data_IF_136593703621
#
_entry.id   IF_136593703621
#
_cell.length_a   1.000
_cell.length_b   1.000
_cell.length_c   1.000
_cell.angle_alpha   90.00
_cell.angle_beta   90.00
_cell.angle_gamma   90.00
#
_symmetry.space_group_name_H-M   'P 1'
#
loop_
_entity.id
_entity.type
_entity.pdbx_description
1 polymer ?
#
# COMPACT_ATOMS: atom_id res chain seq x y z
N UNK A 1 19.55 16.62 -23.90
CA UNK A 1 18.97 15.35 -23.62
C UNK A 1 18.02 15.82 -22.78
N UNK A 2 16.63 15.59 -22.85
CA UNK A 2 15.66 16.23 -22.11
C UNK A 2 14.75 14.84 -21.47
N UNK A 3 14.66 15.14 -19.93
CA UNK A 3 14.27 14.70 -19.41
C UNK A 3 12.11 14.57 -19.18
N UNK A 4 12.30 13.53 -19.19
CA UNK A 4 10.84 13.38 -19.28
C UNK A 4 10.37 13.85 -18.07
N UNK A 5 9.56 14.82 -17.80
CA UNK A 5 8.48 14.72 -16.46
C UNK A 5 7.62 13.93 -17.26
N UNK A 6 7.10 13.28 -15.90
CA UNK A 6 6.10 11.86 -15.86
C UNK A 6 5.18 12.85 -15.21
N UNK A 7 3.60 13.19 -15.59
CA UNK A 7 2.43 13.91 -15.03
C UNK A 7 2.22 13.29 -13.55
N UNK A 8 2.18 14.51 -13.11
CA UNK A 8 1.24 14.49 -11.63
C UNK A 8 -0.29 14.04 -11.99
N UNK A 9 -0.35 13.03 -11.86
CA UNK A 9 -1.93 11.77 -12.33
C UNK A 9 -1.51 11.78 -10.80
N UNK A 10 -2.80 11.04 -10.08
CA UNK A 10 -2.88 10.20 -8.99
C UNK A 10 -2.83 9.17 -8.96
N UNK A 11 -1.34 8.55 -8.51
CA UNK A 11 -1.06 7.21 -8.53
C UNK A 11 -2.31 6.25 -9.14
N UNK A 12 -2.38 5.44 -9.98
CA UNK A 12 -3.72 4.44 -10.59
C UNK A 12 -3.19 3.95 -9.13
N UNK A 13 -3.68 2.83 -8.26
CA UNK A 13 -3.16 1.67 -7.48
C UNK A 13 -2.38 0.94 -8.61
N UNK A 14 -1.22 0.66 -7.88
CA UNK A 14 -0.28 -0.15 -8.89
C UNK A 14 -0.49 -1.82 -8.21
N UNK A 15 -1.27 -2.47 -9.37
CA UNK A 15 -1.11 -3.69 -9.12
C UNK A 15 -0.27 -4.53 -9.86
N UNK A 16 -0.41 -5.64 -9.59
CA UNK A 16 0.85 -7.03 -9.70
C UNK A 16 0.26 -8.73 -9.69
N UNK A 17 -0.17 -9.15 -10.67
CA UNK A 17 -0.60 -10.47 -10.74
C UNK A 17 0.38 -11.63 -9.59
N UNK A 18 1.25 -11.07 -9.32
CA UNK A 18 1.23 -12.11 -8.27
C UNK A 18 2.41 -11.00 -7.27
N UNK A 19 3.06 -11.72 -6.20
CA UNK A 19 3.56 -11.33 -4.89
C UNK A 19 5.44 -11.58 -5.97
N UNK A 20 5.62 -12.45 -6.08
CA UNK A 20 6.97 -12.49 -6.92
C UNK A 20 6.88 -11.39 -8.15
N UNK A 21 6.17 -11.13 -8.81
CA UNK A 21 6.30 -10.04 -9.48
C UNK A 21 6.27 -8.76 -9.20
N UNK A 22 5.50 -8.60 -8.03
CA UNK A 22 5.80 -7.44 -7.44
C UNK A 22 7.47 -7.21 -6.70
N UNK A 23 8.39 -8.20 -6.19
CA UNK A 23 9.66 -7.98 -5.71
C UNK A 23 10.16 -7.66 -6.57
N UNK A 24 10.30 -8.22 -7.82
CA UNK A 24 11.15 -9.05 -8.92
C UNK A 24 10.67 -7.76 -9.90
N UNK A 25 10.23 -6.82 -9.66
CA UNK A 25 9.77 -5.51 -10.50
C UNK A 25 10.79 -3.86 -9.73
N UNK A 26 10.95 -4.79 -8.51
CA UNK A 26 11.85 -3.22 -7.95
C UNK A 26 13.12 -3.74 -6.82
N UNK A 27 14.54 -4.11 -7.17
CA UNK A 27 14.95 -4.98 -6.45
C UNK A 27 15.73 -4.17 -5.24
N UNK A 28 14.63 -3.03 -4.99
CA UNK A 28 15.11 -2.38 -3.72
C UNK A 28 13.93 -3.18 -2.48
N UNK A 29 13.18 -3.81 -2.90
CA UNK A 29 11.57 -4.46 -2.23
C UNK A 29 12.61 -5.46 -1.49
N UNK A 30 13.14 -6.25 -2.47
CA UNK A 30 13.77 -7.75 -2.19
C UNK A 30 15.04 -7.62 -0.74
N UNK A 31 15.19 -6.42 -0.52
CA UNK A 31 16.65 -6.21 0.62
C UNK A 31 15.76 -5.57 1.25
N UNK A 32 14.58 -5.21 1.55
CA UNK A 32 14.26 -4.01 2.43
C UNK A 32 13.64 -4.55 3.45
N UNK A 33 13.63 -4.32 4.81
CA UNK A 33 12.62 -5.02 6.04
C UNK A 33 11.61 -4.34 5.43
N UNK A 34 10.39 -5.04 5.90
CA UNK A 34 8.95 -5.27 6.53
C UNK A 34 8.26 -4.98 7.77
N UNK A 35 7.46 -3.47 7.90
CA UNK A 35 6.46 -3.93 8.70
C UNK A 35 5.29 -4.13 8.72
N UNK A 36 4.68 -5.74 9.39
CA UNK A 36 3.85 -5.84 9.15
C UNK A 36 2.50 -5.08 9.54
N UNK A 37 1.76 -4.59 8.52
CA UNK A 37 0.27 -3.59 9.09
C UNK A 37 -1.09 -4.88 8.74
N UNK A 38 -0.82 -6.19 9.30
CA UNK A 38 -2.18 -7.12 9.58
C UNK A 38 -2.49 -8.26 8.71
N UNK A 39 -2.67 -8.95 9.01
CA UNK A 39 -2.93 -10.57 8.38
C UNK A 39 -4.63 -10.46 7.67
N UNK A 40 -5.50 -9.80 8.34
CA UNK A 40 -6.76 -10.14 8.22
C UNK A 40 -7.98 -9.35 7.83
N UNK A 41 -7.25 -8.51 6.85
CA UNK A 41 -8.02 -7.36 5.89
C UNK A 41 -9.07 -7.95 5.09
N UNK A 42 -10.72 -7.73 5.22
CA UNK A 42 -11.42 -8.20 4.59
C UNK A 42 -12.48 -7.11 4.17
N UNK A 43 -13.10 -7.20 3.35
CA UNK A 43 -14.31 -6.45 2.97
C UNK A 43 -16.13 -7.01 3.27
N UNK A 44 -16.44 -8.06 2.97
CA UNK A 44 -16.95 -8.93 3.82
C UNK A 44 -16.51 -9.70 4.53
N UNK A 45 -17.50 -10.56 5.79
CA UNK A 45 -17.28 -11.42 6.57
C UNK A 45 -16.38 -12.43 6.22
N UNK A 46 -16.93 -13.32 5.33
CA UNK A 46 -16.42 -14.84 4.67
C UNK A 46 -15.72 -14.34 3.73
N UNK A 47 -15.22 -12.73 3.07
CA UNK A 47 -14.70 -12.34 1.81
C UNK A 47 -13.27 -13.35 1.95
N UNK A 48 -12.29 -12.93 0.87
CA UNK A 48 -10.98 -13.21 0.75
C UNK A 48 -10.12 -12.49 1.84
N UNK A 49 -9.80 -12.60 2.58
CA UNK A 49 -8.52 -12.44 3.79
C UNK A 49 -7.27 -11.03 2.76
N UNK A 50 -6.53 -10.63 3.11
CA UNK A 50 -5.51 -9.53 2.30
C UNK A 50 -4.57 -9.72 3.57
N UNK A 51 -3.32 -9.98 2.91
CA UNK A 51 -2.16 -9.05 4.19
C UNK A 51 -1.85 -7.52 4.13
N UNK A 52 -1.52 -6.91 4.42
CA UNK A 52 -0.72 -5.59 4.24
C UNK A 52 0.56 -5.46 5.01
N UNK A 53 1.51 -4.71 4.32
CA UNK A 53 3.16 -4.53 4.48
C UNK A 53 3.13 -3.51 3.82
N UNK A 54 4.27 -2.57 4.39
CA UNK A 54 5.23 -1.96 3.98
C UNK A 54 6.57 -1.87 4.00
N UNK A 55 6.74 -1.50 2.87
CA UNK A 55 8.47 -1.65 2.37
C UNK A 55 8.86 -0.85 3.10
N UNK A 56 9.89 -0.59 3.60
CA UNK A 56 10.52 0.35 4.70
C UNK A 56 11.81 1.28 3.22
N UNK A 57 12.61 0.40 2.30
CA UNK A 57 13.24 1.43 1.53
C UNK A 57 12.15 2.02 0.29
N UNK A 58 11.20 1.52 -0.07
CA UNK A 58 10.45 1.60 -1.24
C UNK A 58 9.45 2.84 -0.82
N UNK A 59 9.30 2.92 0.75
CA UNK A 59 7.82 3.75 1.43
C UNK A 59 6.38 3.16 1.02
N UNK A 60 6.75 1.47 0.17
CA UNK A 60 5.33 1.10 -0.43
C UNK A 60 4.52 0.34 0.70
N UNK A 61 3.17 0.92 1.14
CA UNK A 61 1.86 0.10 1.57
C UNK A 61 1.72 -0.99 0.70
N UNK A 62 1.71 -2.12 0.55
CA UNK A 62 0.95 -2.83 -0.03
C UNK A 62 0.11 -3.86 0.35
N UNK A 63 -1.05 -4.07 -0.25
CA UNK A 63 -2.02 -5.76 0.07
C UNK A 63 -1.43 -6.46 -0.69
N UNK A 64 -1.75 -8.00 -0.11
CA UNK A 64 -1.67 -9.00 -0.83
C UNK A 64 -2.71 -9.85 -0.16
N UNK A 65 -3.55 -10.50 -1.73
CA UNK A 65 -4.71 -11.31 -1.22
C UNK A 65 -4.30 -12.53 -0.81
N UNK A 66 -4.87 -12.70 0.26
CA UNK A 66 -4.47 -14.51 0.99
C UNK A 66 -5.33 -15.19 0.17
N UNK A 67 -4.71 -16.72 -0.10
CA UNK A 67 -5.62 -17.39 -0.54
C UNK A 67 -5.44 -18.63 -1.93
N UNK A 68 -6.15 -19.15 -2.45
CA UNK A 68 -5.18 -20.16 -4.01
C UNK A 68 -5.47 -18.83 -5.13
N UNK A 69 -4.52 -19.08 -5.57
CA UNK A 69 -4.02 -18.60 -6.92
C UNK A 69 -4.70 -18.47 -7.69
N UNK A 70 -5.87 -19.54 -8.29
CA UNK A 70 -6.48 -19.33 -8.84
C UNK A 70 -7.90 -18.96 -8.70
N UNK A 71 -8.13 -18.54 -8.01
CA UNK A 71 -9.24 -17.72 -6.97
C UNK A 71 -8.44 -16.01 -6.90
N UNK A 72 -7.51 -15.46 -6.97
CA UNK A 72 -6.75 -14.87 -7.05
C UNK A 72 -5.68 -14.23 -5.97
N UNK A 73 -5.51 -15.67 -5.03
CA UNK A 73 -4.18 -15.01 -4.18
C UNK A 73 -3.18 -15.11 -4.70
N UNK A 74 -2.40 -14.37 -3.90
CA UNK A 74 -0.75 -13.72 -4.55
C UNK A 74 -1.02 -12.23 -5.87
N UNK A 75 -2.13 -11.95 -5.91
CA UNK A 75 -2.67 -10.61 -6.42
C UNK A 75 -2.20 -9.21 -5.27
N UNK A 76 -1.26 -8.47 -5.88
CA UNK A 76 -0.62 -7.87 -4.93
C UNK A 76 -0.97 -6.21 -5.23
N UNK A 77 -1.82 -5.25 -4.38
CA UNK A 77 -2.16 -3.96 -4.74
C UNK A 77 -0.89 -2.76 -4.00
N UNK A 78 -0.47 -1.86 -4.25
CA UNK A 78 0.14 -0.77 -3.74
C UNK A 78 -0.94 0.19 -3.64
N UNK A 79 -1.20 0.49 -2.08
CA UNK A 79 -1.97 1.65 -1.59
C UNK A 79 -1.65 2.92 -1.63
N UNK A 80 -0.43 2.66 -0.89
CA UNK A 80 0.29 4.58 -0.73
C UNK A 80 1.65 4.18 -0.84
N UNK A 81 2.68 5.70 -0.87
CA UNK A 81 3.78 5.69 -1.20
C UNK A 81 3.83 6.72 0.52
N UNK A 82 4.32 6.14 1.37
CA UNK A 82 5.01 6.59 2.90
C UNK A 82 6.26 6.50 3.32
N UNK A 83 7.19 7.45 3.32
CA UNK A 83 8.70 7.75 3.77
C UNK A 83 8.90 7.85 5.05
N UNK A 84 8.06 8.04 5.37
CA UNK A 84 8.65 7.93 7.07
C UNK A 84 7.68 6.98 7.98
N UNK A 85 8.26 5.91 8.59
CA UNK A 85 7.34 5.03 9.29
C UNK A 85 6.32 6.21 10.39
N UNK A 86 6.78 7.05 10.99
CA UNK A 86 5.71 7.92 11.92
C UNK A 86 4.92 8.36 11.41
N UNK A 87 4.66 8.29 10.01
CA UNK A 87 3.43 9.57 9.06
C UNK A 87 2.24 7.94 9.01
N UNK A 88 3.24 6.83 8.57
CA UNK A 88 2.77 5.64 8.36
C UNK A 88 1.84 5.05 9.70
N UNK A 89 2.58 4.89 10.61
CA UNK A 89 1.78 4.87 12.04
C UNK A 89 0.97 5.67 12.51
N UNK A 90 0.78 6.91 12.47
CA UNK A 90 -0.07 8.07 12.39
C UNK A 90 -1.25 7.61 12.04
N UNK A 91 -0.74 7.56 10.41
CA UNK A 91 -2.18 7.72 9.93
C UNK A 91 -3.27 6.41 10.09
N UNK A 92 -2.08 5.18 10.37
CA UNK A 92 -2.94 3.97 10.38
C UNK A 92 -3.14 3.64 12.05
N UNK A 93 -3.14 4.86 13.04
CA UNK A 93 -3.73 4.56 14.29
C UNK A 93 -4.87 3.86 14.37
N UNK A 94 -4.63 2.62 15.51
CA UNK A 94 -6.07 1.89 16.00
C UNK A 94 -5.85 0.65 14.56
N UNK A 95 -5.29 0.67 13.80
CA UNK A 95 -5.08 -0.31 13.03
C UNK A 95 -5.84 -2.15 13.44
N UNK A 96 -4.85 -2.28 14.14
CA UNK A 96 -5.12 -3.68 14.93
C UNK A 96 -6.20 -4.00 15.45
N UNK A 97 -7.02 -3.11 16.03
CA UNK A 97 -8.68 -3.11 16.13
C UNK A 97 -9.63 -3.21 14.75
N UNK A 98 -9.25 -2.65 14.09
CA UNK A 98 -9.74 -2.66 13.07
C UNK A 98 -9.66 -3.91 12.13
N UNK A 99 -8.63 -4.03 12.03
CA UNK A 99 -7.97 -5.68 11.45
C UNK A 99 -8.60 -6.65 11.91
N UNK A 100 -9.46 -7.43 10.80
CA UNK A 100 -10.62 -8.48 10.82
C UNK A 100 -11.55 -7.90 11.14
N UNK A 101 -12.22 -6.46 11.08
CA UNK A 101 -13.53 -6.74 11.09
C UNK A 101 -13.93 -6.62 9.58
N UNK A 102 -15.69 -7.00 9.80
CA UNK A 102 -16.06 -6.74 7.99
C UNK A 102 -16.02 -4.81 7.57
N UNK A 103 -15.38 -5.03 6.68
CA UNK A 103 -15.28 -3.40 6.03
C UNK A 103 -14.15 -3.10 5.90
N UNK A 104 -13.16 -3.50 7.26
CA UNK A 104 -11.77 -3.55 7.39
C UNK A 104 -10.33 -2.92 6.64
N UNK A 105 -10.84 -3.82 5.21
CA UNK A 105 -10.20 -3.29 3.96
C UNK A 105 -10.19 -2.41 3.17
N UNK A 106 -12.13 -1.76 3.60
CA UNK A 106 -12.13 -0.39 2.71
C UNK A 106 -11.77 0.74 4.13
N UNK A 107 -11.84 0.81 5.22
CA UNK A 107 -11.10 1.73 6.47
C UNK A 107 -9.55 1.68 6.28
N UNK A 108 -8.39 0.34 5.71
CA UNK A 108 -7.56 0.54 5.31
C UNK A 108 -6.82 1.38 3.88
N UNK A 109 -7.85 1.01 3.12
CA UNK A 109 -7.65 2.13 2.14
C UNK A 109 -8.43 3.82 1.82
N UNK A 110 -9.28 3.69 2.73
CA UNK A 110 -9.51 5.24 2.74
C UNK A 110 -7.96 5.73 3.65
N UNK A 111 -7.78 5.49 5.10
CA UNK A 111 -7.12 5.61 5.96
C UNK A 111 -5.67 6.08 4.78
N UNK A 112 -5.41 4.99 3.58
CA UNK A 112 -4.10 4.92 2.56
C UNK A 112 -4.10 6.11 1.78
N UNK A 113 -5.33 6.42 1.25
CA UNK A 113 -5.65 7.80 0.72
C UNK A 113 -5.28 8.60 0.90
N UNK A 114 -5.34 9.08 2.28
CA UNK A 114 -5.16 10.25 2.92
C UNK A 114 -3.48 10.50 3.06
N UNK A 115 -2.88 9.63 2.97
CA UNK A 115 -1.61 9.58 2.71
C UNK A 115 -0.85 9.78 1.73
N UNK A 116 -1.65 9.60 0.40
CA UNK A 116 -1.33 9.84 -1.04
C UNK A 116 -1.29 11.20 -0.77
N UNK A 117 -2.44 12.01 -0.71
CA UNK A 117 -2.85 13.51 -0.29
C UNK A 117 -2.51 14.70 0.24
N UNK A 118 -1.57 13.75 1.75
CA UNK A 118 -0.58 14.79 2.02
C UNK A 118 0.24 14.47 1.49
N UNK A 119 0.90 13.33 1.16
CA UNK A 119 2.63 13.83 0.10
C UNK A 119 2.13 14.61 -1.22
N UNK A 120 1.10 14.75 -2.02
CA UNK A 120 1.18 15.48 -3.18
C UNK A 120 0.76 17.19 -2.42
N UNK A 121 0.77 17.36 -1.27
CA UNK A 121 0.14 18.89 -0.61
C UNK A 121 1.65 19.22 -0.06
N UNK A 122 2.30 18.48 0.14
CA UNK A 122 3.60 18.60 0.68
C UNK A 122 4.85 18.85 -0.62
N UNK A 123 4.48 18.58 -1.86
CA UNK A 123 5.17 18.75 -3.06
C UNK A 123 4.12 20.09 -3.92
N UNK A 124 3.73 20.52 -3.25
CA UNK A 124 3.27 22.14 -4.12
C UNK A 124 4.88 22.90 -3.82
N UNK A 125 5.06 23.88 -5.14
CA UNK A 125 6.06 24.26 -5.15
C UNK A 125 5.91 25.47 -4.46
N UNK A 126 6.87 25.58 -3.44
CA UNK A 126 7.06 26.95 -2.79
C UNK A 126 7.91 27.83 -3.62
N UNK A 127 7.35 28.81 -4.38
CA UNK A 127 7.66 29.76 -5.45
C UNK A 127 6.59 30.27 -6.49
N UNK A 128 6.51 31.31 -5.58
CA UNK A 128 6.18 32.83 -6.53
C UNK A 128 6.20 33.50 -5.52
#
# INVERSE_FOLDING_TARGET
MRRKVVGRGAPRAQRYPTLASFYTAEERRIHSRELDVGLWWREQQDGPLHRAAWVMDTGELYLVRLGPAGEGGGRVEVLARVHEREQLESVLEGWREHCGEPRSLSWLRERSARLGERARAGQAPVGA
#
